data_IF_331961248882
#
_entry.id   IF_331961248882
#
_cell.length_a   1.000
_cell.length_b   1.000
_cell.length_c   1.000
_cell.angle_alpha   90.00
_cell.angle_beta   90.00
_cell.angle_gamma   90.00
#
_symmetry.space_group_name_H-M   'P 1'
#
loop_
_entity.id
_entity.type
_entity.pdbx_description
1 polymer ?
#
# COMPACT_ATOMS: atom_id res chain seq x y z
N UNK A 1 -7.56 -8.21 -0.52
CA UNK A 1 -7.82 -7.12 -0.25
C UNK A 1 -7.40 -6.28 -1.82
N UNK A 2 -6.93 -6.20 -2.33
CA UNK A 2 -6.35 -5.69 -3.93
C UNK A 2 -8.28 -5.82 -4.71
N UNK A 3 -8.45 -6.83 -4.77
CA UNK A 3 -9.96 -7.38 -4.93
C UNK A 3 -10.70 -6.44 -4.59
N UNK A 4 -10.95 -5.74 -3.41
CA UNK A 4 -12.10 -5.01 -2.78
C UNK A 4 -11.24 -3.73 -3.14
N UNK A 5 -10.48 -3.13 -3.03
CA UNK A 5 -9.94 -1.95 -3.63
C UNK A 5 -10.66 -1.23 -5.21
N UNK A 6 -9.84 -2.58 -6.40
CA UNK A 6 -10.73 -3.14 -7.50
C UNK A 6 -12.27 -3.14 -7.53
N UNK A 7 -12.98 -3.30 -7.01
CA UNK A 7 -14.27 -3.54 -6.76
C UNK A 7 -15.18 -2.51 -6.33
N UNK A 8 -14.12 -1.37 -5.60
CA UNK A 8 -14.66 -0.37 -5.18
C UNK A 8 -14.41 0.78 -6.10
N UNK A 9 -13.52 0.88 -6.49
CA UNK A 9 -13.21 1.59 -8.29
C UNK A 9 -13.69 1.41 -8.90
N UNK A 10 -14.51 0.27 -9.49
CA UNK A 10 -15.21 -0.02 -10.58
C UNK A 10 -16.76 0.32 -9.91
N UNK A 11 -17.20 0.44 -8.70
CA UNK A 11 -18.25 1.28 -8.14
C UNK A 11 -18.43 2.29 -8.43
N UNK A 12 -17.27 2.84 -9.11
CA UNK A 12 -16.94 4.32 -8.82
C UNK A 12 -16.61 5.30 -7.62
N UNK A 13 -16.68 4.36 -6.57
CA UNK A 13 -16.37 4.66 -4.94
C UNK A 13 -15.39 5.68 -4.84
N UNK A 14 -14.26 5.13 -5.13
CA UNK A 14 -12.59 5.60 -5.36
C UNK A 14 -12.24 5.73 -6.67
N UNK A 15 -10.88 6.78 -6.67
CA UNK A 15 -10.14 6.82 -7.91
C UNK A 15 -9.38 5.33 -8.44
N UNK A 16 -9.60 5.13 -9.61
CA UNK A 16 -8.85 3.59 -9.92
C UNK A 16 -7.45 3.85 -9.70
N UNK A 17 -6.50 5.09 -9.62
CA UNK A 17 -5.46 5.13 -9.15
C UNK A 17 -4.68 4.43 -7.72
N UNK A 18 -5.86 4.31 -6.46
CA UNK A 18 -5.41 3.54 -5.56
C UNK A 18 -5.30 1.85 -5.80
N UNK A 19 -6.58 1.15 -6.17
CA UNK A 19 -5.85 -0.26 -6.43
C UNK A 19 -4.66 -0.33 -7.18
N UNK A 20 -4.39 0.37 -8.11
CA UNK A 20 -3.15 0.51 -9.06
C UNK A 20 -1.60 0.54 -8.48
N UNK A 21 -2.38 1.55 -7.54
CA UNK A 21 -0.90 1.76 -6.62
C UNK A 21 -0.09 0.52 -5.82
N UNK A 22 -1.46 -0.39 -5.70
CA UNK A 22 -1.52 -1.23 -4.42
C UNK A 22 -1.05 -2.55 -5.69
N UNK A 23 -1.41 -2.75 -6.66
CA UNK A 23 -0.85 -3.92 -7.25
C UNK A 23 0.64 -3.52 -7.76
N UNK A 24 1.33 -2.42 -7.96
CA UNK A 24 2.48 -2.07 -8.75
C UNK A 24 3.39 -2.37 -7.71
N UNK A 25 3.10 -1.96 -6.48
CA UNK A 25 3.45 -1.92 -5.21
C UNK A 25 3.87 -3.14 -4.82
N UNK A 26 2.67 -4.27 -5.18
CA UNK A 26 2.50 -5.39 -4.86
C UNK A 26 3.92 -6.11 -5.52
N UNK A 27 3.63 -6.17 -6.70
CA UNK A 27 4.66 -6.82 -8.27
C UNK A 27 5.74 -6.53 -8.00
N UNK A 28 5.76 -4.79 -8.06
CA UNK A 28 7.93 -4.70 -7.52
C UNK A 28 8.09 -5.10 -6.22
N UNK A 29 7.50 -5.08 -4.96
CA UNK A 29 7.91 -6.16 -3.95
C UNK A 29 8.10 -7.85 -4.39
N UNK A 30 7.22 -8.44 -4.98
CA UNK A 30 7.48 -9.98 -5.00
C UNK A 30 8.46 -9.96 -6.65
N UNK A 31 8.79 -9.11 -7.12
CA UNK A 31 9.72 -8.95 -8.67
C UNK A 31 11.63 -9.22 -7.55
N UNK A 32 11.47 -7.85 -6.22
CA UNK A 32 12.71 -7.84 -5.66
C UNK A 32 12.71 -9.32 -4.56
N UNK A 33 11.68 -9.88 -4.22
CA UNK A 33 11.97 -11.26 -3.27
C UNK A 33 12.22 -12.30 -4.47
N UNK A 34 11.93 -12.28 -5.73
CA UNK A 34 12.38 -13.73 -6.28
C UNK A 34 13.91 -13.36 -6.93
N UNK A 35 14.19 -11.65 -7.29
CA UNK A 35 15.56 -11.58 -7.58
C UNK A 35 16.16 -11.91 -6.05
N UNK A 36 16.09 -11.87 -4.90
CA UNK A 36 16.70 -12.39 -3.89
C UNK A 36 16.74 -13.56 -4.15
N UNK A 37 16.14 -14.36 -4.55
CA UNK A 37 16.06 -16.29 -4.60
C UNK A 37 16.75 -17.28 -5.51
N UNK A 38 16.49 -15.99 -6.80
CA UNK A 38 17.21 -16.50 -7.58
C UNK A 38 19.20 -16.41 -7.82
N UNK A 39 19.41 -15.61 -6.79
CA UNK A 39 20.75 -14.60 -6.47
C UNK A 39 21.89 -16.07 -6.17
N UNK A 40 21.03 -16.72 -5.50
CA UNK A 40 22.01 -17.67 -5.00
C UNK A 40 23.28 -17.58 -3.78
N UNK A 41 23.00 -16.31 -3.47
CA UNK A 41 24.05 -15.77 -2.66
C UNK A 41 23.48 -15.54 -1.12
N UNK A 42 23.98 -15.55 -0.11
CA UNK A 42 23.55 -15.81 1.37
C UNK A 42 23.37 -14.29 1.41
N UNK A 43 21.72 -14.01 2.26
CA UNK A 43 21.48 -12.69 2.62
C UNK A 43 22.56 -12.19 3.97
N UNK A 44 23.29 -12.61 3.76
CA UNK A 44 24.33 -11.83 5.12
C UNK A 44 25.70 -10.84 4.93
N UNK A 45 26.00 -10.28 3.64
CA UNK A 45 26.36 -9.45 3.84
C UNK A 45 26.83 -8.03 3.00
N UNK A 46 25.15 -7.81 2.23
CA UNK A 46 25.04 -6.97 1.76
C UNK A 46 24.02 -5.63 2.92
N UNK A 47 23.83 -5.77 4.15
CA UNK A 47 23.22 -5.21 4.92
C UNK A 47 24.19 -4.23 6.11
N UNK A 48 24.06 -2.95 5.44
CA UNK A 48 24.89 -2.06 5.97
C UNK A 48 24.81 -1.03 5.88
N UNK A 49 23.45 0.05 5.65
CA UNK A 49 23.25 1.29 6.33
C UNK A 49 21.76 1.19 7.28
N UNK A 50 21.95 0.92 8.37
CA UNK A 50 21.14 0.72 9.57
C UNK A 50 19.83 1.93 10.02
N UNK A 51 20.21 3.06 9.44
CA UNK A 51 19.82 4.36 10.19
C UNK A 51 18.01 4.65 9.51
N UNK A 52 17.88 4.29 8.51
CA UNK A 52 16.50 4.76 8.19
C UNK A 52 15.03 3.60 8.23
N UNK A 53 15.58 2.36 8.31
CA UNK A 53 14.48 1.20 8.37
C UNK A 53 13.92 1.33 10.09
N UNK A 54 14.00 2.11 10.74
CA UNK A 54 13.90 1.68 12.33
C UNK A 54 13.13 2.54 12.69
N UNK A 55 13.27 3.93 11.83
CA UNK A 55 12.26 5.32 12.51
C UNK A 55 10.94 5.37 11.77
N UNK A 56 10.78 4.03 10.94
CA UNK A 56 9.81 4.40 10.01
C UNK A 56 8.98 3.06 10.24
N UNK A 57 9.72 1.57 10.11
CA UNK A 57 9.39 0.20 10.30
C UNK A 57 8.90 -0.07 12.17
N UNK A 58 8.41 0.91 12.66
CA UNK A 58 8.07 0.35 14.02
C UNK A 58 6.75 -0.85 13.77
N UNK A 59 6.63 -1.50 14.59
CA UNK A 59 5.11 -2.61 14.47
C UNK A 59 4.23 -1.69 14.67
N UNK A 60 3.83 -0.77 15.16
CA UNK A 60 2.87 0.50 15.46
C UNK A 60 2.27 0.35 14.29
N UNK A 61 3.29 1.01 13.63
CA UNK A 61 2.30 1.36 12.02
C UNK A 61 2.08 0.05 11.33
N UNK A 62 2.85 -1.02 11.56
CA UNK A 62 2.12 -2.14 11.14
C UNK A 62 0.65 -2.63 11.11
N UNK A 63 0.43 -2.47 12.60
CA UNK A 63 -0.95 -2.32 13.28
C UNK A 63 -1.99 -1.60 12.54
N UNK A 64 -1.15 -0.22 12.71
CA UNK A 64 -1.64 1.21 12.01
C UNK A 64 -1.91 1.55 10.66
N UNK A 65 -1.33 0.34 9.53
CA UNK A 65 -1.96 0.56 8.14
C UNK A 65 -3.11 -0.59 8.53
N UNK A 66 -2.53 -1.58 8.72
CA UNK A 66 -3.58 -2.59 8.81
C UNK A 66 -5.30 -1.89 9.28
N UNK A 67 -5.25 -1.21 10.17
CA UNK A 67 -6.66 -0.66 11.02
C UNK A 67 -6.44 -0.08 10.05
N UNK A 68 -5.89 1.60 9.31
CA UNK A 68 -6.51 2.20 8.25
C UNK A 68 -7.18 2.01 7.31
N UNK A 69 -6.62 0.30 6.72
CA UNK A 69 -7.42 0.25 5.43
C UNK A 69 -8.27 -0.53 6.12
N UNK A 70 -9.00 -1.21 6.69
CA UNK A 70 -9.97 -2.03 7.23
C UNK A 70 -10.94 -1.04 7.59
N UNK A 71 -10.38 0.52 8.44
CA UNK A 71 -11.66 1.63 8.44
C UNK A 71 -11.82 2.39 7.03
N UNK A 72 -11.09 2.32 5.87
CA UNK A 72 -11.25 2.09 4.66
C UNK A 72 -12.53 1.63 3.93
N UNK A 73 -12.16 0.49 4.44
CA UNK A 73 -12.97 -1.05 3.69
C UNK A 73 -14.30 -0.60 4.25
N UNK A 74 -14.54 -0.49 5.90
CA UNK A 74 -15.58 -0.77 6.40
C UNK A 74 -16.22 0.55 5.77
N UNK A 75 -15.62 1.83 5.69
CA UNK A 75 -16.29 3.00 5.68
C UNK A 75 -16.68 3.20 4.12
N UNK A 76 -16.34 2.49 3.08
CA UNK A 76 -16.65 2.03 1.45
C UNK A 76 -17.84 1.63 1.39
N UNK A 77 -17.98 0.22 2.33
CA UNK A 77 -18.87 -0.45 2.21
C UNK A 77 -20.28 0.36 3.42
N UNK A 78 -20.07 0.89 4.19
CA UNK A 78 -20.80 1.84 4.94
C UNK A 78 -21.75 2.73 3.74
N UNK A 79 -20.75 3.23 2.51
CA UNK A 79 -21.41 4.14 2.04
C UNK A 79 -22.62 3.72 0.62
N UNK A 80 -21.38 2.45 -0.29
CA UNK A 80 -22.40 1.42 -0.63
C UNK A 80 -24.25 1.28 0.43
N UNK A 81 -24.01 0.56 1.47
CA UNK A 81 -25.15 0.55 1.83
C UNK A 81 -26.20 1.95 2.11
N UNK A 82 -25.47 2.98 2.57
CA UNK A 82 -26.13 4.52 2.50
C UNK A 82 -26.79 4.61 0.96
N UNK A 83 -25.84 4.74 0.18
CA UNK A 83 -26.83 4.82 -1.34
C UNK A 83 -27.55 4.11 -1.55
N UNK A 84 -27.82 2.64 -1.45
CA UNK A 84 -29.16 2.11 -1.49
C UNK A 84 -30.38 2.31 -0.73
N UNK A 85 -29.92 2.96 0.68
CA UNK A 85 -30.51 3.82 1.58
C UNK A 85 -31.19 4.64 0.80
N UNK A 86 -30.93 5.11 0.12
CA UNK A 86 -30.84 6.75 -0.06
C UNK A 86 -30.75 8.20 0.70
N UNK A 87 -29.69 7.85 1.73
CA UNK A 87 -29.52 8.22 2.78
C UNK A 87 -29.30 9.67 2.92
N UNK A 88 -29.37 11.10 3.21
CA UNK A 88 -28.81 12.51 3.53
C UNK A 88 -27.18 12.20 3.47
N UNK A 89 -27.14 10.73 4.75
CA UNK A 89 -25.33 11.01 5.72
C UNK A 89 -24.55 10.35 4.34
N UNK A 90 -25.11 9.83 3.07
CA UNK A 90 -23.99 9.47 2.10
C UNK A 90 -22.84 10.16 1.88
N UNK A 91 -23.14 11.70 1.95
CA UNK A 91 -22.04 12.81 1.00
C UNK A 91 -21.00 12.69 2.21
N UNK A 92 -20.94 13.06 3.77
CA UNK A 92 -20.25 12.80 4.44
C UNK A 92 -19.69 11.40 4.82
N UNK A 93 -19.94 10.42 4.59
CA UNK A 93 -19.41 9.31 4.59
C UNK A 93 -18.81 8.67 3.99
N UNK A 94 -18.71 8.84 2.39
CA UNK A 94 -18.22 8.88 1.12
C UNK A 94 -17.21 10.23 1.44
N UNK A 95 -16.91 11.33 1.57
CA UNK A 95 -15.40 12.00 1.86
C UNK A 95 -14.93 11.41 2.56
N UNK A 96 -15.02 10.60 3.90
CA UNK A 96 -14.29 10.14 4.73
C UNK A 96 -13.82 8.91 4.81
N UNK A 97 -14.60 8.12 3.64
CA UNK A 97 -14.05 7.06 3.06
C UNK A 97 -13.01 7.57 2.02
N UNK A 98 -13.38 8.27 1.49
CA UNK A 98 -12.03 8.75 -0.18
C UNK A 98 -10.92 9.19 0.80
N UNK A 99 -10.95 9.93 1.67
CA UNK A 99 -10.14 10.29 3.04
C UNK A 99 -9.12 9.15 3.06
N UNK A 100 -9.72 8.23 4.12
CA UNK A 100 -8.97 7.16 4.02
C UNK A 100 -8.24 5.92 3.22
N UNK A 101 -9.17 6.38 2.17
CA UNK A 101 -8.47 5.53 0.99
C UNK A 101 -6.79 5.82 0.84
N UNK A 102 -7.27 7.10 0.57
CA UNK A 102 -5.62 8.17 0.19
C UNK A 102 -4.61 7.87 1.72
N UNK A 103 -4.71 7.74 2.59
CA UNK A 103 -4.61 8.18 3.97
C UNK A 103 -3.78 6.54 3.62
N UNK A 104 -4.50 5.45 3.61
CA UNK A 104 -3.94 4.69 3.31
C UNK A 104 -3.11 4.06 2.09
N UNK A 105 -3.18 4.79 1.30
CA UNK A 105 -2.33 4.72 0.04
C UNK A 105 -0.91 4.87 0.02
N UNK A 106 -0.71 6.44 0.76
CA UNK A 106 -0.48 7.07 1.14
C UNK A 106 1.29 6.23 2.34
N UNK A 107 0.44 5.46 3.36
CA UNK A 107 0.79 4.60 3.85
C UNK A 107 1.47 3.25 3.21
N UNK A 108 0.41 3.21 2.17
CA UNK A 108 1.26 1.85 1.27
C UNK A 108 2.84 2.16 0.88
N UNK A 109 2.63 3.95 -0.06
CA UNK A 109 3.72 3.82 -0.71
C UNK A 109 5.04 4.18 0.28
N UNK A 110 4.68 5.10 1.38
CA UNK A 110 5.99 5.22 2.43
C UNK A 110 6.68 4.11 2.71
N UNK A 111 5.64 2.90 3.21
CA UNK A 111 5.91 1.52 3.05
C UNK A 111 7.06 0.81 1.94
N UNK A 112 6.50 0.92 0.83
CA UNK A 112 7.12 0.57 -0.66
C UNK A 112 8.25 1.02 -1.06
N UNK A 113 8.83 2.11 -0.74
CA UNK A 113 9.86 3.50 -1.00
C UNK A 113 11.32 2.69 -0.28
N UNK A 114 11.30 1.77 0.57
CA UNK A 114 12.50 1.49 0.98
C UNK A 114 12.85 0.12 -0.10
N UNK A 115 11.99 -0.80 -0.60
CA UNK A 115 12.45 -2.02 -1.18
C UNK A 115 12.67 -1.01 -2.74
N UNK A 116 12.28 -0.82 -3.23
CA UNK A 116 12.31 0.58 -4.25
C UNK A 116 13.65 1.37 -4.40
N UNK A 117 13.74 1.78 -3.18
CA UNK A 117 15.43 2.78 -2.92
C UNK A 117 16.31 1.59 -2.82
N UNK A 118 16.29 0.44 -2.47
CA UNK A 118 17.06 -0.58 -2.43
C UNK A 118 17.64 -1.12 -4.05
N UNK A 119 16.52 -1.59 -4.58
CA UNK A 119 16.39 -1.80 -5.81
C UNK A 119 17.61 -1.26 -6.98
N UNK A 120 16.98 0.53 -6.97
CA UNK A 120 17.79 1.27 -7.89
C UNK A 120 19.29 1.70 -7.25
N UNK A 121 19.29 1.53 -5.90
CA UNK A 121 20.99 1.39 -5.82
C UNK A 121 21.44 0.46 -5.90
N UNK A 122 21.08 -0.92 -6.45
CA UNK A 122 21.58 -2.26 -6.74
C UNK A 122 22.04 -2.06 -8.64
N UNK A 123 21.27 -1.27 -8.89
CA UNK A 123 21.65 -1.09 -10.71
C UNK A 123 22.96 -0.32 -10.87
N UNK A 124 22.77 0.74 -9.89
CA UNK A 124 24.12 1.82 -9.97
C UNK A 124 25.56 0.81 -9.79
N UNK A 125 25.26 0.05 -8.63
CA UNK A 125 26.63 -0.69 -8.41
C UNK A 125 27.21 -1.84 -9.72
N UNK A 126 25.98 -1.75 -11.04
CA UNK A 126 26.36 -2.77 -11.64
C UNK A 126 26.90 -2.70 -13.05
N UNK A 127 27.18 -0.76 -13.04
CA UNK A 127 27.87 -0.74 -14.38
C UNK A 127 29.53 -0.99 -14.07
N UNK A 128 30.15 -1.46 -14.91
CA UNK A 128 31.18 -1.70 -15.36
C UNK A 128 32.02 -0.31 -15.43
#
# INVERSE_FOLDING_TARGET
>A
ELVLWVVFANLALISLAIPITFIIRGALTDSVRELGYAGGKTAHDQMNSDWGYWLVAGRPMRAGYGAAKAIAFALLALTLALQTAASPALQPVWIAAVTMSWIATVLCVVRGAPVVIEAFRGEEKGRP
#
